data_IF_866936669596
#
_entry.id   IF_866936669596
#
_cell.length_a   1.000
_cell.length_b   1.000
_cell.length_c   1.000
_cell.angle_alpha   90.00
_cell.angle_beta   90.00
_cell.angle_gamma   90.00
#
_symmetry.space_group_name_H-M   'P 1'
#
loop_
_entity.id
_entity.type
_entity.pdbx_description
1 polymer ?
#
# COMPACT_ATOMS: atom_id res chain seq x y z
N UNK A 1 -4.79 13.10 8.07
CA UNK A 1 -5.51 12.14 7.30
C UNK A 1 -4.81 11.77 6.36
N UNK A 2 -5.42 10.04 6.18
CA UNK A 2 -5.00 9.19 5.42
C UNK A 2 -5.23 9.11 4.42
N UNK A 3 -5.07 8.35 3.29
CA UNK A 3 -5.48 7.63 2.25
C UNK A 3 -4.32 6.47 1.88
N UNK A 4 -5.21 5.58 1.72
CA UNK A 4 -5.30 4.31 1.17
C UNK A 4 -4.98 4.18 -0.06
N UNK A 5 -3.63 3.84 -1.05
CA UNK A 5 -4.14 3.35 -2.26
C UNK A 5 -3.44 1.57 -2.45
N UNK A 6 -4.96 1.24 -3.53
CA UNK A 6 -4.28 0.03 -3.80
C UNK A 6 -4.50 -0.22 -4.90
N UNK A 7 -3.56 -1.00 -5.92
CA UNK A 7 -4.00 -1.69 -7.07
C UNK A 7 -4.58 -2.53 -6.90
N UNK A 8 -5.45 -2.90 -7.74
CA UNK A 8 -6.15 -4.31 -7.99
C UNK A 8 -6.10 -5.06 -8.82
N UNK A 9 -5.19 -6.28 -8.86
CA UNK A 9 -5.63 -7.43 -10.12
C UNK A 9 -6.50 -8.01 -9.48
N UNK A 10 -6.66 -8.82 -8.39
CA UNK A 10 -7.83 -9.65 -6.96
C UNK A 10 -8.55 -9.31 -6.49
N UNK A 11 -9.87 -8.88 -7.50
CA UNK A 11 -10.77 -7.91 -6.69
C UNK A 11 -11.46 -9.03 -5.71
N UNK A 12 -11.52 -10.26 -5.86
CA UNK A 12 -12.33 -11.00 -4.72
C UNK A 12 -11.80 -10.83 -3.59
N UNK A 13 -10.07 -10.10 -3.49
CA UNK A 13 -9.76 -10.36 -2.18
C UNK A 13 -10.24 -8.93 -1.27
N UNK A 14 -10.95 -7.81 -2.13
CA UNK A 14 -10.87 -6.36 -2.00
C UNK A 14 -12.02 -6.63 -0.42
N UNK A 15 -13.09 -7.53 -0.54
CA UNK A 15 -13.86 -7.71 0.78
C UNK A 15 -12.68 -7.82 1.96
N UNK A 16 -12.24 -8.80 2.08
CA UNK A 16 -10.75 -8.79 2.99
C UNK A 16 -10.27 -7.71 3.36
N UNK A 17 -9.58 -7.44 2.61
CA UNK A 17 -8.97 -5.70 2.57
C UNK A 17 -9.78 -4.98 3.56
N UNK A 18 -11.28 -4.74 3.01
CA UNK A 18 -12.17 -3.48 3.63
C UNK A 18 -12.69 -4.14 5.04
N UNK A 19 -12.47 -5.34 5.74
CA UNK A 19 -12.91 -5.81 7.20
C UNK A 19 -11.62 -5.67 7.98
N UNK A 20 -10.36 -5.42 7.33
CA UNK A 20 -9.13 -4.75 7.76
C UNK A 20 -8.58 -3.61 8.04
N UNK A 21 -9.65 -2.25 7.32
CA UNK A 21 -9.58 -1.14 7.14
C UNK A 21 -10.27 -0.34 8.39
N UNK A 22 -9.77 0.56 9.19
CA UNK A 22 -10.30 1.25 9.96
C UNK A 22 -11.08 2.12 9.85
N UNK A 23 -11.93 2.78 9.06
CA UNK A 23 -12.48 4.09 8.22
C UNK A 23 -12.68 5.24 9.35
N UNK A 24 -12.48 5.13 10.80
CA UNK A 24 -12.31 6.43 11.43
C UNK A 24 -10.94 6.67 11.22
N UNK A 25 -10.08 6.36 11.24
CA UNK A 25 -8.45 6.95 10.90
C UNK A 25 -8.65 6.83 9.20
N UNK A 26 -9.25 6.94 8.45
CA UNK A 26 -9.10 6.59 6.64
C UNK A 26 -10.14 7.74 6.22
N UNK A 27 -9.74 8.65 5.34
CA UNK A 27 -10.32 10.00 4.98
C UNK A 27 -11.04 9.34 3.01
N UNK A 28 -9.72 8.40 2.86
CA UNK A 28 -10.11 8.02 1.41
C UNK A 28 -9.58 6.50 1.05
N UNK A 29 -10.03 5.21 0.95
CA UNK A 29 -9.33 4.36 0.03
C UNK A 29 -9.89 4.89 -1.71
N UNK A 30 -8.53 4.56 -2.21
CA UNK A 30 -8.60 4.61 -3.72
C UNK A 30 -8.31 3.29 -4.07
N UNK A 31 -9.00 2.44 -4.89
CA UNK A 31 -8.72 1.58 -5.86
C UNK A 31 -8.88 1.67 -7.03
N UNK A 32 -8.06 0.81 -7.60
CA UNK A 32 -7.48 1.11 -8.61
C UNK A 32 -7.61 -0.32 -9.39
N UNK A 33 -8.65 -0.51 -10.31
CA UNK A 33 -8.27 -1.92 -10.89
C UNK A 33 -7.62 -2.18 -12.13
N UNK A 34 -6.85 -2.98 -12.34
CA UNK A 34 -5.88 -3.04 -13.59
C UNK A 34 -6.94 -3.65 -14.57
N UNK A 35 -6.97 -3.12 -15.80
CA UNK A 35 -8.33 -3.48 -16.52
C UNK A 35 -6.96 -4.00 -18.13
N UNK A 36 -6.03 -3.74 -18.00
CA UNK A 36 -5.24 -4.70 -19.46
C UNK A 36 -5.85 -5.76 -20.13
N UNK A 37 -6.71 -6.60 -19.10
CA UNK A 37 -7.00 -7.99 -19.69
C UNK A 37 -9.01 -7.87 -19.83
N UNK A 38 -9.40 -6.63 -19.49
CA UNK A 38 -11.11 -6.67 -19.20
C UNK A 38 -11.34 -5.48 -20.13
N UNK A 39 -10.42 -4.87 -21.47
CA UNK A 39 -10.69 -3.70 -22.49
C UNK A 39 -11.48 -2.49 -21.29
N UNK A 40 -10.61 -2.41 -20.47
CA UNK A 40 -10.98 -1.24 -19.81
C UNK A 40 -12.32 -1.04 -19.00
N UNK A 41 -13.09 -2.30 -18.80
CA UNK A 41 -13.72 -3.01 -18.09
C UNK A 41 -13.61 -3.39 -17.07
N UNK A 42 -14.53 -2.81 -15.55
CA UNK A 42 -14.12 -3.38 -14.27
C UNK A 42 -15.68 -3.25 -13.99
N UNK A 43 -15.81 -4.20 -12.72
CA UNK A 43 -17.26 -3.94 -11.69
C UNK A 43 -16.95 -3.38 -10.51
N UNK A 44 -16.97 -2.34 -9.84
CA UNK A 44 -16.71 -1.66 -8.76
C UNK A 44 -17.42 -2.32 -7.68
N UNK A 45 -16.98 -3.01 -6.41
CA UNK A 45 -17.21 -3.63 -5.46
C UNK A 45 -18.05 -3.44 -4.20
N UNK A 46 -17.78 -1.81 -4.32
CA UNK A 46 -17.86 -0.71 -2.59
C UNK A 46 -19.09 0.43 -2.98
N UNK A 47 -20.44 0.62 -2.26
CA UNK A 47 -20.60 1.84 -2.28
C UNK A 47 -20.76 2.32 -0.73
N UNK A 48 -19.51 3.13 -0.83
CA UNK A 48 -18.84 3.54 0.39
C UNK A 48 -18.83 4.90 0.24
N UNK A 49 -18.64 5.85 1.06
CA UNK A 49 -18.60 7.21 1.17
C UNK A 49 -16.88 7.99 0.76
N UNK A 50 -16.08 6.90 1.36
CA UNK A 50 -14.72 6.85 1.26
C UNK A 50 -14.09 6.42 0.45
N UNK A 51 -14.43 5.35 -0.01
CA UNK A 51 -14.24 4.66 -1.25
C UNK A 51 -14.34 5.05 -2.43
N UNK A 52 -13.06 5.25 -3.58
CA UNK A 52 -13.13 5.59 -4.93
C UNK A 52 -12.58 4.22 -5.62
N UNK A 53 -13.60 4.03 -6.62
CA UNK A 53 -12.96 2.69 -7.48
C UNK A 53 -12.81 3.24 -8.93
N UNK A 54 -11.36 2.98 -9.52
CA UNK A 54 -11.77 3.44 -10.75
C UNK A 54 -10.39 2.40 -11.59
N UNK A 55 -10.87 2.42 -12.95
CA UNK A 55 -9.60 1.66 -13.90
C UNK A 55 -8.56 2.21 -14.56
N UNK A 56 -7.64 1.35 -14.52
CA UNK A 56 -6.29 1.39 -15.35
C UNK A 56 -5.48 1.01 -15.93
N UNK A 57 -4.92 0.85 -17.31
CA UNK A 57 -4.40 -0.84 -17.91
C UNK A 57 -2.91 -0.18 -18.08
N UNK A 58 -2.12 -1.40 -18.23
CA UNK A 58 -0.99 -1.04 -18.34
C UNK A 58 -0.01 -1.39 -17.77
N UNK A 59 1.32 -1.46 -17.59
CA UNK A 59 2.61 -1.17 -16.81
C UNK A 59 2.44 -2.64 -16.20
N UNK A 60 3.57 -2.93 -15.00
CA UNK A 60 4.35 -3.70 -13.97
C UNK A 60 3.57 -3.45 -12.85
N UNK A 61 3.60 -4.64 -11.87
CA UNK A 61 3.20 -4.48 -10.70
C UNK A 61 2.41 -3.28 -9.89
N UNK A 62 1.31 -2.77 -10.82
CA UNK A 62 0.35 -1.84 -9.96
C UNK A 62 0.68 -0.30 -10.10
N UNK A 63 2.11 -0.26 -11.13
CA UNK A 63 2.38 0.71 -10.84
C UNK A 63 1.85 2.38 -11.69
N UNK A 64 1.29 2.01 -12.59
CA UNK A 64 0.63 2.88 -13.27
C UNK A 64 -0.52 3.09 -12.54
N UNK A 65 -1.36 2.07 -11.64
CA UNK A 65 -2.28 2.00 -11.21
C UNK A 65 -2.06 3.14 -9.77
N UNK A 66 -0.42 3.22 -9.06
CA UNK A 66 -0.35 3.91 -7.77
C UNK A 66 -0.06 5.04 -8.01
N UNK A 67 0.26 5.23 -9.62
CA UNK A 67 0.68 6.80 -10.06
C UNK A 67 -0.87 7.60 -10.29
N UNK A 68 -1.87 6.64 -11.34
CA UNK A 68 -2.93 7.56 -11.18
C UNK A 68 -3.83 7.45 -10.01
N UNK A 69 -3.72 7.12 -8.85
CA UNK A 69 -4.17 7.23 -7.58
C UNK A 69 -3.53 8.35 -7.36
N UNK A 70 -2.34 8.51 -7.47
CA UNK A 70 -1.84 9.85 -6.39
C UNK A 70 -2.26 11.19 -7.32
N UNK A 71 -2.80 11.13 -8.28
CA UNK A 71 -3.27 12.07 -9.30
C UNK A 71 -4.25 12.83 -8.19
N UNK A 72 -5.14 11.74 -7.74
CA UNK A 72 -6.23 11.96 -7.35
C UNK A 72 -6.16 12.56 -5.46
N UNK A 73 -5.31 12.79 -4.98
CA UNK A 73 -4.46 12.95 -3.61
C UNK A 73 -3.95 14.55 -3.75
N UNK A 74 -4.90 15.02 -2.84
CA UNK A 74 -4.30 16.67 -2.96
C UNK A 74 -3.38 16.84 -1.29
N UNK A 75 -3.41 15.77 -0.14
CA UNK A 75 -2.78 16.28 1.01
C UNK A 75 -2.64 15.41 1.37
N UNK A 76 -1.80 14.87 2.91
CA UNK A 76 -2.12 14.07 3.53
C UNK A 76 -1.11 13.08 3.59
N UNK A 77 -1.37 11.85 4.75
CA UNK A 77 -0.35 10.81 4.74
C UNK A 77 -0.72 9.73 3.68
N UNK A 78 -0.16 8.94 2.37
CA UNK A 78 -0.51 8.33 1.67
C UNK A 78 -0.04 6.99 2.18
N UNK A 79 -0.70 5.92 1.88
CA UNK A 79 -0.18 4.56 2.46
C UNK A 79 -0.60 3.71 1.23
N UNK A 80 0.32 2.64 0.86
CA UNK A 80 0.26 1.86 -0.31
C UNK A 80 -0.22 0.57 0.28
N UNK A 81 -1.13 -0.30 0.06
CA UNK A 81 -1.57 -1.20 0.57
C UNK A 81 -1.58 -2.32 -0.98
N UNK A 82 -1.54 -3.62 -0.80
CA UNK A 82 -0.95 -4.52 -2.10
C UNK A 82 -2.46 -5.27 -1.94
N UNK A 83 -3.15 -5.92 -3.04
CA UNK A 83 -4.44 -6.93 -3.11
C UNK A 83 -4.07 -8.20 -2.18
N UNK A 84 -3.60 -8.59 -1.90
CA UNK A 84 -2.99 -9.57 -1.26
C UNK A 84 -2.61 -9.03 0.15
N UNK A 85 -2.10 -8.34 0.29
CA UNK A 85 -1.91 -8.07 2.14
C UNK A 85 -3.01 -7.62 2.66
N UNK A 86 -2.89 -8.10 3.94
CA UNK A 86 -4.00 -7.58 5.27
C UNK A 86 -3.17 -6.45 6.27
N UNK A 87 -3.79 -5.35 6.36
CA UNK A 87 -3.44 -4.48 7.67
C UNK A 87 -3.68 -5.01 8.98
N UNK A 88 -2.38 -5.18 9.31
CA UNK A 88 -2.26 -5.46 11.02
C UNK A 88 -2.75 -4.75 11.91
N UNK A 89 -3.72 -5.37 13.03
CA UNK A 89 -4.66 -4.75 14.07
C UNK A 89 -3.54 -3.14 14.70
N UNK A 90 -2.75 -3.81 15.11
CA UNK A 90 -1.39 -2.73 15.68
C UNK A 90 -1.44 -1.30 14.66
N UNK A 91 -1.66 -1.39 13.65
CA UNK A 91 -1.16 -0.20 12.47
C UNK A 91 -2.41 0.89 12.92
N UNK A 92 -3.63 0.50 13.00
CA UNK A 92 -4.37 1.59 13.67
C UNK A 92 -4.44 1.83 15.09
N UNK A 93 -3.62 1.26 15.99
CA UNK A 93 -2.60 2.21 17.25
C UNK A 93 -1.77 2.97 16.75
N UNK A 94 -0.79 3.13 15.73
CA UNK A 94 0.02 3.52 15.44
C UNK A 94 -0.38 5.18 14.22
N UNK A 95 -1.14 4.78 13.60
CA UNK A 95 -1.53 6.23 12.92
C UNK A 95 -2.24 7.02 13.09
N UNK A 96 -3.05 7.24 14.40
CA UNK A 96 -3.28 8.70 15.15
C UNK A 96 -1.94 9.40 15.93
N UNK A 97 -1.05 8.59 15.86
CA UNK A 97 0.10 9.44 16.22
C UNK A 97 0.99 9.95 15.20
N UNK A 98 1.06 9.83 13.89
CA UNK A 98 2.05 10.00 12.98
C UNK A 98 1.26 11.58 12.69
N UNK A 99 2.80 11.88 12.11
CA UNK A 99 2.45 13.41 11.73
C UNK A 99 2.99 13.53 10.59
N UNK A 100 2.49 14.67 9.43
CA UNK A 100 2.57 15.06 8.37
C UNK A 100 4.01 15.73 8.04
N UNK A 101 4.68 16.38 8.91
CA UNK A 101 6.40 16.12 8.89
C UNK A 101 7.39 15.48 8.67
N UNK A 102 6.84 13.97 8.54
CA UNK A 102 7.34 12.80 8.63
C UNK A 102 7.34 11.70 7.86
N UNK A 103 7.92 10.92 7.15
CA UNK A 103 7.22 9.87 6.76
C UNK A 103 7.74 8.22 7.18
N UNK A 104 7.23 7.19 7.59
CA UNK A 104 7.55 6.50 8.53
C UNK A 104 7.95 5.10 7.51
N UNK A 105 8.07 4.34 8.11
CA UNK A 105 8.87 2.95 7.93
C UNK A 105 8.38 2.25 8.92
N UNK A 106 7.87 0.51 8.87
CA UNK A 106 7.22 -0.55 9.58
C UNK A 106 7.96 -1.85 8.99
N UNK A 107 7.22 -2.55 10.49
CA UNK A 107 7.94 -3.91 9.81
C UNK A 107 6.94 -4.36 9.38
N UNK A 108 6.72 -5.76 8.64
CA UNK A 108 5.91 -6.35 8.14
C UNK A 108 6.12 -8.10 8.39
N UNK A 109 5.03 -8.47 8.64
CA UNK A 109 5.13 -9.91 8.99
C UNK A 109 4.75 -10.98 7.53
N UNK A 110 5.39 -12.16 7.34
CA UNK A 110 5.83 -12.78 5.72
C UNK A 110 4.10 -13.47 6.70
N UNK A 111 2.79 -13.73 6.01
CA UNK A 111 2.19 -14.94 6.18
C UNK A 111 2.44 -16.10 5.40
N UNK A 112 3.00 -17.36 5.61
CA UNK A 112 3.03 -18.49 5.18
C UNK A 112 1.24 -19.29 4.91
N UNK A 113 0.97 -18.65 3.82
CA UNK A 113 -0.10 -19.14 3.42
C UNK A 113 0.05 -21.15 2.95
N UNK A 114 0.84 -21.71 3.27
CA UNK A 114 0.73 -23.45 3.17
C UNK A 114 0.51 -24.00 4.71
N UNK A 115 0.96 -22.93 5.84
CA UNK A 115 0.52 -23.70 7.33
C UNK A 115 -0.13 -22.64 7.58
N UNK A 116 -1.11 -21.58 6.94
CA UNK A 116 -1.95 -20.51 7.47
C UNK A 116 -1.58 -19.64 8.74
N UNK A 117 -0.45 -19.83 9.19
CA UNK A 117 0.06 -18.57 10.38
C UNK A 117 0.75 -17.84 9.88
N UNK A 118 1.48 -16.79 11.03
CA UNK A 118 2.61 -15.82 10.63
C UNK A 118 3.70 -16.70 10.98
N UNK A 119 4.67 -16.19 9.52
CA UNK A 119 5.89 -16.45 9.39
C UNK A 119 6.83 -15.61 9.94
N UNK A 120 8.22 -15.25 8.99
CA UNK A 120 9.05 -14.44 9.60
C UNK A 120 8.73 -12.76 9.18
N UNK A 121 9.47 -11.96 10.62
CA UNK A 121 9.34 -10.47 10.17
C UNK A 121 10.09 -9.77 9.14
N UNK A 122 10.08 -9.13 8.14
CA UNK A 122 10.87 -7.89 7.32
C UNK A 122 10.72 -7.03 8.07
N UNK A 123 11.76 -6.23 8.79
CA UNK A 123 12.56 -5.16 9.07
C UNK A 123 11.96 -4.01 8.03
N UNK A 124 11.27 -3.18 8.60
CA UNK A 124 11.34 -2.02 8.05
C UNK A 124 12.45 -0.63 8.04
N UNK A 125 13.30 -1.10 9.31
CA UNK A 125 14.50 0.06 9.32
C UNK A 125 15.31 0.13 8.11
N UNK A 126 15.64 -0.13 7.26
CA UNK A 126 16.37 0.28 5.76
C UNK A 126 15.63 0.82 4.61
N UNK A 127 15.27 1.96 4.64
CA UNK A 127 13.51 2.28 3.45
C UNK A 127 15.07 2.23 1.70
N UNK A 128 15.26 1.37 1.36
CA UNK A 128 15.55 1.44 0.48
C UNK A 128 15.52 0.01 -0.52
N UNK A 129 16.18 0.14 -1.93
CA UNK A 129 16.10 -1.28 -3.29
C UNK A 129 15.77 -2.39 -2.35
N UNK A 130 15.49 -3.43 -2.31
CA UNK A 130 15.78 -4.86 -1.98
C UNK A 130 15.54 -5.14 -0.50
N UNK A 131 15.07 -3.93 0.38
CA UNK A 131 14.97 -3.71 1.60
C UNK A 131 13.60 -3.83 2.15
N UNK A 132 12.97 -3.23 1.31
CA UNK A 132 11.58 -2.78 1.84
C UNK A 132 10.82 -3.10 0.72
N UNK A 133 9.47 -3.40 1.38
CA UNK A 133 8.40 -3.45 0.48
C UNK A 133 7.41 -2.46 0.79
N UNK A 134 5.87 -2.37 -0.38
CA UNK A 134 4.94 -1.60 -0.26
C UNK A 134 4.56 -1.21 0.74
N UNK A 135 4.26 -2.20 1.54
CA UNK A 135 3.10 -2.00 2.53
C UNK A 135 4.00 -1.83 3.65
N UNK A 136 5.19 -1.25 3.96
CA UNK A 136 6.12 -1.09 5.00
C UNK A 136 6.39 0.80 5.40
N UNK A 137 5.39 1.19 4.47
CA UNK A 137 6.18 2.52 4.67
C UNK A 137 4.31 3.78 4.73
N UNK A 138 4.46 4.78 5.40
CA UNK A 138 3.50 5.74 5.01
C UNK A 138 4.26 6.88 4.79
N UNK A 139 3.92 7.83 3.77
CA UNK A 139 4.60 8.78 3.27
C UNK A 139 3.45 10.50 3.02
N UNK A 140 3.68 11.33 3.33
CA UNK A 140 3.12 12.38 3.49
C UNK A 140 3.17 13.18 1.76
N UNK A 141 2.16 12.88 1.16
CA UNK A 141 1.94 13.33 -0.17
C UNK A 141 2.70 14.17 -1.11
N UNK A 142 3.36 14.98 0.02
CA UNK A 142 3.89 16.06 -0.49
C UNK A 142 5.53 15.97 -0.92
N UNK A 143 5.87 14.40 -0.51
CA UNK A 143 7.38 13.52 -0.87
C UNK A 143 7.49 12.85 -1.57
N UNK A 144 5.88 12.39 -1.85
CA UNK A 144 5.54 10.96 -3.12
C UNK A 144 6.06 11.49 -4.22
N UNK A 145 6.94 11.03 -5.06
CA UNK A 145 7.69 11.19 -6.29
C UNK A 145 6.48 10.39 -7.48
N UNK A 146 6.81 10.01 -8.44
CA UNK A 146 6.28 8.80 -9.43
C UNK A 146 6.84 7.68 -9.42
N UNK A 147 6.06 6.52 -9.49
CA UNK A 147 6.75 5.36 -9.65
C UNK A 147 6.71 5.05 -11.05
N UNK A 148 8.15 4.27 -11.19
CA UNK A 148 8.18 3.58 -12.71
C UNK A 148 7.68 2.86 -12.86
N UNK A 149 7.20 3.07 -14.22
CA UNK A 149 5.69 1.87 -14.62
C UNK A 149 6.26 0.69 -15.25
N UNK A 150 7.55 0.55 -15.80
CA UNK A 150 7.77 -0.59 -16.34
C UNK A 150 9.14 -1.35 -15.52
N UNK A 151 9.30 -1.10 -13.96
CA UNK A 151 9.97 -1.78 -13.59
C UNK A 151 9.43 -2.09 -11.96
N UNK A 152 9.93 -3.95 -12.34
CA UNK A 152 9.80 -4.44 -10.96
C UNK A 152 10.01 -3.96 -10.03
N UNK A 153 11.20 -3.29 -9.89
CA UNK A 153 11.61 -2.94 -8.53
C UNK A 153 11.18 -1.50 -7.94
N UNK A 154 10.32 -1.03 -9.01
CA UNK A 154 9.28 0.40 -8.26
C UNK A 154 9.38 0.71 -6.81
N UNK A 155 9.04 -0.44 -6.37
CA UNK A 155 8.34 0.02 -4.79
C UNK A 155 9.66 0.14 -3.88
N UNK A 156 10.52 -0.51 -4.23
CA UNK A 156 11.84 -0.15 -3.32
C UNK A 156 12.97 1.79 -4.14
N UNK A 157 12.63 1.25 -5.03
CA UNK A 157 13.05 2.70 -6.10
C UNK A 157 12.32 4.02 -5.44
N UNK A 158 10.73 3.92 -5.22
CA UNK A 158 10.06 4.65 -4.93
C UNK A 158 10.49 5.61 -3.60
N UNK A 159 10.83 4.41 -2.49
CA UNK A 159 10.97 4.82 -1.27
C UNK A 159 12.82 5.21 -0.94
N UNK A 160 13.51 4.76 -1.66
CA UNK A 160 14.70 5.00 -1.64
C UNK A 160 14.83 6.89 -2.10
N UNK A 161 14.20 6.96 -3.21
CA UNK A 161 14.35 8.17 -3.39
C UNK A 161 13.81 9.45 -2.60
N UNK A 162 13.02 8.60 -1.88
CA UNK A 162 11.98 9.36 -1.09
C UNK A 162 13.11 9.72 0.37
N UNK A 163 13.70 8.96 0.48
CA UNK A 163 14.71 8.58 2.02
C UNK A 163 16.03 9.21 1.34
N UNK A 164 16.88 9.60 0.55
CA UNK A 164 17.69 10.18 0.29
C UNK A 164 17.52 11.43 -0.16
N UNK A 165 15.94 12.33 -0.44
CA UNK A 165 15.44 13.73 0.03
C UNK A 165 15.73 13.92 0.92
N UNK A 166 14.75 13.09 2.17
CA UNK A 166 14.08 13.73 3.37
C UNK A 166 14.69 13.10 4.28
N UNK A 167 16.44 12.51 4.46
CA UNK A 167 16.49 11.66 5.38
C UNK A 167 16.57 11.87 6.95
N UNK A 168 16.14 13.15 6.54
CA UNK A 168 16.19 13.80 8.64
C UNK A 168 14.31 13.91 8.89
N UNK A 169 13.78 13.47 8.04
CA UNK A 169 12.31 13.14 8.36
C UNK A 169 11.70 11.98 8.23
N UNK A 170 13.07 10.95 8.33
CA UNK A 170 12.74 9.66 8.53
C UNK A 170 12.42 8.69 9.94
N UNK A 171 11.42 8.13 10.69
CA UNK A 171 10.82 7.42 11.38
C UNK A 171 10.74 6.29 11.12
N UNK A 172 11.12 5.43 12.18
CA UNK A 172 11.10 3.89 11.57
C UNK A 172 10.31 3.25 13.20
N UNK A 173 9.18 2.77 12.94
CA UNK A 173 8.79 2.09 14.32
C UNK A 173 8.93 0.62 13.96
N UNK A 174 9.05 0.25 15.30
CA UNK A 174 9.73 -1.44 15.17
C UNK A 174 8.51 -2.26 15.32
N UNK A 175 7.47 -2.07 14.56
CA UNK A 175 5.72 -2.83 15.06
C UNK A 175 5.36 -3.03 13.71
N UNK A 176 4.96 -4.06 13.38
CA UNK A 176 4.17 -5.27 12.49
C UNK A 176 2.85 -4.10 11.74
N UNK A 177 3.09 -3.55 11.22
CA UNK A 177 1.83 -3.27 9.82
C UNK A 177 0.87 -3.34 9.14
N UNK A 178 1.54 -5.07 8.81
CA UNK A 178 0.64 -5.39 7.69
C UNK A 178 1.25 -6.73 7.80
N UNK A 179 0.32 -8.02 7.48
CA UNK A 179 0.40 -9.12 6.72
C UNK A 179 0.84 -9.55 5.54
N UNK A 180 2.26 -9.25 5.16
CA UNK A 180 2.23 -9.93 3.60
C UNK A 180 2.20 -11.07 3.22
N UNK A 181 1.08 -10.96 1.73
CA UNK A 181 0.92 -12.20 1.21
C UNK A 181 -0.33 -12.82 1.78
N UNK A 182 -1.05 -12.25 2.68
CA UNK A 182 -1.71 -13.14 3.55
C UNK A 182 -2.66 -13.07 2.97
N UNK A 183 -3.79 -12.71 1.15
CA UNK A 183 -4.10 -13.24 0.78
C UNK A 183 -3.89 -13.57 -0.41
N UNK A 184 -2.63 -13.67 -0.76
CA UNK A 184 -1.89 -14.74 -2.48
C UNK A 184 -2.52 -16.30 -2.14
N UNK A 185 -2.98 -16.78 -3.08
CA UNK A 185 -3.33 -17.87 -3.04
C UNK A 185 -1.89 -18.60 -3.39
N UNK A 186 -1.92 -20.02 -2.70
CA UNK A 186 -0.84 -20.89 -3.64
C UNK A 186 -0.99 -20.95 -5.56
N UNK A 187 -0.11 -20.74 -6.32
CA UNK A 187 -0.08 -20.91 -7.58
C UNK A 187 -0.04 -22.58 -7.08
N UNK A 188 -1.31 -23.25 -8.09
CA UNK A 188 -1.63 -24.68 -8.07
C UNK A 188 -0.51 -25.25 -9.33
#
# INVERSE_FOLDING_TARGET
MLTIITPCCRPANLQQLFNSINFTHVNRWLIVHDTTHTNGVFKGVFNHPKITEFGVSGGISGNPQRNKALDQVKSGLVYFLDDDNIIHPNFWEIVPRLNIGYFYTFDQQRWDEFVGKPGDIFKGDTPRLQKIDTAQYIVPFYMCGTWKEDDYKADGLFIEDIYNKNKVSHIYIPEVACYYNYLRRPTK
#
